data_IF_235800145368
#
_entry.id   IF_235800145368
#
_cell.length_a   1.000
_cell.length_b   1.000
_cell.length_c   1.000
_cell.angle_alpha   90.00
_cell.angle_beta   90.00
_cell.angle_gamma   90.00
#
_symmetry.space_group_name_H-M   'P 1'
#
loop_
_entity.id
_entity.type
_entity.pdbx_description
1 polymer ?
#
# COMPACT_ATOMS: atom_id res chain seq x y z
N UNK A 1 -20.36 -1.96 -19.70
CA UNK A 1 -19.85 -0.18 -19.95
C UNK A 1 -18.80 -0.38 -19.85
N UNK A 2 -17.48 -0.91 -21.00
CA UNK A 2 -16.19 -0.53 -20.68
C UNK A 2 -16.19 1.28 -19.56
N UNK A 3 -15.80 1.18 -18.56
CA UNK A 3 -14.99 2.18 -17.86
C UNK A 3 -13.82 2.62 -18.42
N UNK A 4 -13.81 3.67 -19.20
CA UNK A 4 -12.44 4.09 -19.46
C UNK A 4 -11.83 5.15 -18.97
N UNK A 5 -11.91 5.17 -17.63
CA UNK A 5 -11.17 6.05 -16.30
C UNK A 5 -10.20 5.05 -15.93
N UNK A 6 -9.19 5.68 -15.12
CA UNK A 6 -8.63 5.03 -14.39
C UNK A 6 -8.84 4.83 -12.99
N UNK A 7 -8.49 3.50 -12.53
CA UNK A 7 -9.21 3.11 -11.30
C UNK A 7 -8.26 2.07 -10.54
N UNK A 8 -7.94 2.43 -9.08
CA UNK A 8 -7.23 1.68 -8.50
C UNK A 8 -8.10 1.06 -7.47
N UNK A 9 -7.48 -0.36 -7.57
CA UNK A 9 -8.55 -1.64 -6.03
C UNK A 9 -7.13 -1.94 -4.68
N UNK A 10 -7.45 -1.79 -3.97
CA UNK A 10 -7.01 -1.96 -2.57
C UNK A 10 -7.00 -3.48 -2.49
N UNK A 11 -5.68 -4.25 -2.85
CA UNK A 11 -5.84 -5.64 -2.67
C UNK A 11 -5.40 -6.08 -1.10
N UNK A 12 -4.73 -4.85 -0.99
CA UNK A 12 -4.49 -5.70 0.65
C UNK A 12 -4.36 -4.54 1.67
N UNK A 13 -4.80 -4.46 3.09
CA UNK A 13 -4.89 -3.65 4.12
C UNK A 13 -4.09 -4.17 5.02
N UNK A 14 -3.91 -5.62 5.49
CA UNK A 14 -2.69 -5.44 6.32
C UNK A 14 -0.99 -5.34 6.50
N UNK A 15 -0.77 -5.37 7.34
CA UNK A 15 0.71 -5.23 7.66
C UNK A 15 1.67 -6.69 7.40
N UNK A 16 2.91 -6.69 6.69
CA UNK A 16 3.31 -8.10 6.48
C UNK A 16 3.15 -9.29 6.48
N UNK A 17 2.81 -9.80 7.29
CA UNK A 17 2.49 -10.87 8.10
C UNK A 17 0.71 -11.22 7.44
N UNK A 18 -0.48 -10.60 7.06
CA UNK A 18 -1.34 -10.47 6.80
C UNK A 18 -2.58 -11.06 8.02
N UNK A 19 -3.33 -11.22 7.87
CA UNK A 19 -4.41 -11.72 8.52
C UNK A 19 -4.75 -13.41 7.93
N UNK A 20 -4.90 -14.39 8.42
CA UNK A 20 -4.51 -14.83 9.56
C UNK A 20 -2.37 -14.09 9.61
N UNK A 21 -1.87 -13.80 10.65
CA UNK A 21 -0.53 -13.82 10.70
C UNK A 21 0.25 -15.15 11.09
N UNK A 22 1.16 -15.50 10.35
CA UNK A 22 2.19 -16.67 10.99
C UNK A 22 2.57 -16.87 12.07
N UNK A 23 2.01 -18.19 12.66
CA UNK A 23 2.38 -18.95 13.92
C UNK A 23 1.67 -18.08 14.86
N UNK A 24 1.08 -17.15 14.96
CA UNK A 24 -0.54 -16.42 15.21
C UNK A 24 -1.83 -17.31 16.10
N UNK A 25 -2.01 -17.42 17.01
CA UNK A 25 -3.30 -18.23 17.68
C UNK A 25 -4.14 -17.27 18.51
N UNK A 26 -3.29 -15.93 18.21
CA UNK A 26 -4.71 -14.90 19.03
C UNK A 26 -6.48 -15.24 18.38
N UNK A 27 -7.56 -14.80 18.76
CA UNK A 27 -9.01 -15.13 18.16
C UNK A 27 -8.82 -14.62 17.03
N UNK A 28 -8.84 -13.39 16.40
CA UNK A 28 -8.82 -12.77 15.19
C UNK A 28 -7.92 -13.80 14.09
N UNK A 29 -6.67 -14.63 14.60
CA UNK A 29 -6.34 -15.12 13.23
C UNK A 29 -6.73 -16.22 13.49
N UNK A 30 -7.23 -16.80 14.39
CA UNK A 30 -7.81 -18.00 14.27
C UNK A 30 -9.00 -18.56 13.58
N UNK A 31 -10.19 -17.02 13.94
CA UNK A 31 -11.45 -17.02 13.27
C UNK A 31 -10.98 -17.05 11.45
N UNK A 32 -9.85 -16.10 11.38
CA UNK A 32 -9.27 -16.06 9.80
C UNK A 32 -9.08 -17.28 8.78
N UNK A 33 -8.44 -18.19 9.84
CA UNK A 33 -8.07 -19.51 9.55
C UNK A 33 -9.36 -20.51 9.38
N UNK A 34 -10.41 -20.01 9.93
CA UNK A 34 -11.99 -20.48 9.89
C UNK A 34 -12.82 -20.60 9.07
N UNK A 35 -12.85 -19.22 8.78
CA UNK A 35 -13.63 -18.37 7.85
C UNK A 35 -12.85 -17.28 6.92
N UNK A 36 -12.45 -17.89 5.77
CA UNK A 36 -11.56 -17.11 4.62
C UNK A 36 -11.94 -15.39 3.78
N UNK A 37 -13.11 -15.43 4.55
CA UNK A 37 -14.14 -13.97 4.41
C UNK A 37 -13.46 -12.98 5.59
N UNK A 38 -12.53 -13.15 6.82
CA UNK A 38 -11.81 -12.64 7.61
C UNK A 38 -10.32 -12.37 7.06
N UNK A 39 -9.94 -13.20 6.57
CA UNK A 39 -8.59 -13.10 6.11
C UNK A 39 -8.12 -11.85 5.05
N UNK A 40 -6.89 -11.06 5.34
CA UNK A 40 -6.41 -9.84 5.18
C UNK A 40 -5.49 -10.05 4.36
N UNK A 41 -4.86 -9.54 3.24
CA UNK A 41 -3.83 -9.95 2.62
C UNK A 41 -2.77 -8.49 3.01
N UNK A 42 -1.77 -8.99 2.63
CA UNK A 42 -0.62 -7.48 2.78
C UNK A 42 -1.22 -6.72 2.09
N UNK A 43 -0.91 -5.80 2.08
CA UNK A 43 -0.53 -4.44 1.57
C UNK A 43 -0.46 -4.31 0.11
N UNK A 44 -1.09 -4.16 -0.72
CA UNK A 44 -0.88 -4.31 -2.37
C UNK A 44 -1.99 -3.01 -2.68
N UNK A 45 -1.68 -2.26 -4.05
CA UNK A 45 -2.66 -1.82 -5.26
C UNK A 45 -2.46 -2.32 -6.30
N UNK A 46 -3.84 -2.36 -7.07
CA UNK A 46 -3.69 -2.74 -8.19
C UNK A 46 -4.34 -1.95 -9.26
N UNK A 47 -4.11 -1.41 -10.56
CA UNK A 47 -4.27 0.10 -10.92
C UNK A 47 -4.66 -0.41 -12.24
N UNK A 48 -6.25 -0.16 -12.90
CA UNK A 48 -6.13 -0.25 -14.36
C UNK A 48 -6.08 1.04 -14.69
N UNK A 49 -5.43 1.39 -15.96
CA UNK A 49 -5.10 2.11 -17.11
C UNK A 49 -6.32 2.49 -17.82
N UNK A 50 -6.89 3.86 -18.69
CA UNK A 50 -7.71 4.24 -19.47
C UNK A 50 -7.35 3.08 -20.50
N UNK A 51 -6.22 2.80 -20.76
CA UNK A 51 -5.67 1.64 -21.88
C UNK A 51 -6.47 0.46 -21.61
N UNK A 52 -6.75 -0.21 -20.51
CA UNK A 52 -6.96 -0.65 -19.95
C UNK A 52 -5.84 -2.17 -19.02
N UNK A 53 -4.86 -1.68 -19.74
CA UNK A 53 -3.52 -1.87 -18.90
C UNK A 53 -3.50 -2.28 -17.20
N UNK A 54 -3.06 -3.21 -16.70
CA UNK A 54 -3.04 -3.81 -15.54
C UNK A 54 -1.44 -3.36 -14.67
N UNK A 55 -1.44 -2.67 -13.44
CA UNK A 55 -0.26 -2.29 -13.03
C UNK A 55 -0.39 -2.29 -11.34
N UNK A 56 0.81 -3.21 -11.02
CA UNK A 56 0.72 -3.56 -9.88
C UNK A 56 1.41 -3.19 -8.62
N UNK A 57 1.27 -2.27 -7.44
CA UNK A 57 1.84 -1.73 -6.35
C UNK A 57 2.48 -2.92 -5.50
N UNK A 58 3.53 -2.74 -4.75
CA UNK A 58 3.66 -4.60 -4.47
C UNK A 58 3.50 -5.47 -4.47
N UNK A 59 4.27 -6.64 -4.46
CA UNK A 59 3.72 -7.88 -5.04
C UNK A 59 3.70 -8.88 -3.42
N UNK A 60 2.97 -9.10 -3.07
CA UNK A 60 3.18 -9.91 -1.70
C UNK A 60 2.71 -11.51 -1.59
N UNK A 61 3.19 -12.01 -0.92
CA UNK A 61 2.71 -13.41 -0.82
C UNK A 61 1.68 -14.21 -0.95
N UNK A 62 0.64 -13.14 -0.64
CA UNK A 62 -0.99 -13.44 -1.22
C UNK A 62 -1.16 -13.46 -2.83
N UNK A 63 -0.17 -13.13 -3.76
CA UNK A 63 -0.49 -12.32 -5.04
C UNK A 63 -1.17 -13.61 -5.65
N UNK A 64 -1.60 -14.30 -5.79
CA UNK A 64 -2.81 -15.21 -6.35
C UNK A 64 -3.98 -14.93 -6.13
N UNK A 65 -4.37 -14.82 -4.56
CA UNK A 65 -5.52 -14.42 -4.39
C UNK A 65 -5.54 -12.76 -4.73
N UNK A 66 -5.26 -11.83 -4.53
CA UNK A 66 -4.66 -10.66 -4.74
C UNK A 66 -5.27 -10.11 -5.74
N UNK A 67 -4.58 -11.26 -6.98
CA UNK A 67 -4.90 -11.32 -8.62
C UNK A 67 -6.25 -11.60 -8.96
N UNK A 68 -6.67 -12.31 -8.06
CA UNK A 68 -8.14 -13.13 -8.58
C UNK A 68 -9.37 -11.63 -7.99
N UNK A 69 -8.96 -11.46 -6.91
CA UNK A 69 -9.91 -10.16 -6.37
C UNK A 69 -9.78 -8.74 -7.33
N UNK A 70 -8.37 -8.31 -7.83
CA UNK A 70 -8.27 -8.20 -8.94
C UNK A 70 -9.28 -7.62 -9.79
N UNK A 71 -9.13 -8.79 -10.63
CA UNK A 71 -10.13 -9.59 -11.52
C UNK A 71 -11.41 -9.38 -11.40
N UNK A 72 -12.24 -9.90 -9.80
CA UNK A 72 -13.54 -9.77 -9.44
C UNK A 72 -14.12 -8.37 -9.31
N UNK A 73 -12.91 -7.50 -8.27
CA UNK A 73 -13.23 -5.90 -8.69
C UNK A 73 -13.39 -5.44 -9.62
N UNK A 74 -12.57 -5.89 -10.80
CA UNK A 74 -12.79 -4.85 -11.85
C UNK A 74 -14.12 -5.41 -12.82
N UNK A 75 -14.69 -6.63 -12.69
CA UNK A 75 -15.74 -7.04 -13.35
C UNK A 75 -14.71 -8.01 -14.72
N UNK A 76 -13.32 -8.66 -14.21
CA UNK A 76 -12.73 -9.36 -15.30
C UNK A 76 -13.24 -10.65 -15.10
N UNK A 77 -13.11 -11.59 -16.11
CA UNK A 77 -13.19 -12.73 -16.24
C UNK A 77 -11.54 -13.63 -15.74
N UNK A 78 -11.85 -14.46 -15.01
CA UNK A 78 -10.37 -15.22 -14.65
C UNK A 78 -9.90 -14.65 -13.50
N UNK A 79 -8.14 -14.05 -13.71
CA UNK A 79 -7.77 -13.52 -13.07
C UNK A 79 -6.34 -12.16 -13.58
N UNK A 80 -6.62 -11.24 -13.14
CA UNK A 80 -5.58 -10.04 -13.35
C UNK A 80 -4.29 -10.05 -13.24
N UNK A 81 -3.72 -10.09 -14.39
CA UNK A 81 -2.17 -10.28 -14.56
C UNK A 81 -0.94 -9.01 -15.18
N UNK A 82 -0.97 -8.55 -13.68
CA UNK A 82 0.03 -7.01 -13.82
C UNK A 82 0.55 -6.74 -15.85
N UNK A 83 0.68 -5.52 -16.34
CA UNK A 83 1.51 -5.65 -17.16
C UNK A 83 3.22 -4.70 -16.65
N UNK A 84 3.16 -4.73 -15.53
CA UNK A 84 4.14 -3.46 -14.80
C UNK A 84 4.09 -4.24 -13.24
N UNK A 85 5.39 -3.98 -12.45
CA UNK A 85 5.32 -4.16 -11.19
C UNK A 85 6.09 -2.47 -10.77
N UNK A 86 5.05 -2.04 -9.72
CA UNK A 86 5.89 -1.11 -9.14
C UNK A 86 6.10 -1.38 -7.29
N UNK A 87 7.29 -1.11 -6.78
CA UNK A 87 7.81 -1.72 -5.00
C UNK A 87 8.34 0.03 -4.84
N UNK A 88 7.71 0.03 -3.10
CA UNK A 88 7.78 0.95 -2.45
C UNK A 88 9.52 0.53 -1.69
N UNK A 89 9.83 -0.34 -1.26
CA UNK A 89 11.11 -0.86 -0.48
C UNK A 89 10.95 -2.08 -0.64
N UNK A 90 12.06 -2.93 0.27
CA UNK A 90 12.08 -4.29 0.32
C UNK A 90 11.87 -5.20 1.63
N UNK A 91 11.09 -3.98 2.29
CA UNK A 91 10.45 -5.73 3.46
C UNK A 91 9.72 -6.46 2.71
N UNK A 92 9.86 -8.04 3.77
CA UNK A 92 9.54 -8.65 3.05
C UNK A 92 7.63 -8.92 2.94
N UNK A 93 7.00 -8.27 3.20
CA UNK A 93 5.68 -8.18 2.93
C UNK A 93 5.54 -7.60 1.75
N UNK A 94 6.18 -6.95 1.34
CA UNK A 94 5.90 -6.19 -0.15
C UNK A 94 6.58 -6.63 -1.52
N UNK A 95 7.79 -7.52 -1.22
CA UNK A 95 8.11 -8.37 -2.43
C UNK A 95 8.35 -9.81 -1.92
N UNK A 96 7.99 -10.47 -1.16
CA UNK A 96 7.97 -11.65 -1.09
C UNK A 96 6.94 -12.48 -2.00
N UNK A 97 5.97 -12.35 -2.95
CA UNK A 97 5.43 -12.34 -4.25
C UNK A 97 6.45 -12.50 -5.74
N UNK A 98 7.40 -11.69 -5.33
CA UNK A 98 8.05 -11.27 -6.66
C UNK A 98 8.62 -12.52 -7.34
N UNK A 99 9.18 -13.99 -6.36
CA UNK A 99 9.42 -14.74 -6.61
C UNK A 99 8.08 -15.83 -8.00
N UNK A 100 7.09 -15.21 -7.84
CA UNK A 100 5.58 -16.22 -8.16
C UNK A 100 5.41 -15.66 -10.00
N UNK A 101 6.02 -14.83 -10.33
CA UNK A 101 6.56 -13.97 -11.56
C UNK A 101 7.46 -14.93 -12.22
N UNK A 102 8.33 -15.67 -11.81
CA UNK A 102 9.21 -16.30 -12.46
C UNK A 102 8.81 -17.94 -13.08
N UNK A 103 9.48 -18.60 -14.07
CA UNK A 103 9.49 -19.63 -14.61
C UNK A 103 8.77 -20.74 -13.90
N UNK A 104 8.97 -21.01 -12.99
CA UNK A 104 8.24 -22.18 -12.00
C UNK A 104 6.14 -21.64 -11.80
N UNK A 105 6.29 -20.91 -11.54
CA UNK A 105 4.70 -20.14 -11.54
C UNK A 105 4.67 -19.56 -12.72
N UNK A 106 4.45 -18.55 -12.85
CA UNK A 106 4.43 -17.40 -14.14
C UNK A 106 4.74 -17.36 -15.59
N UNK A 107 5.88 -18.00 -15.35
CA UNK A 107 6.82 -18.00 -16.45
C UNK A 107 7.08 -16.34 -17.50
N UNK A 108 6.90 -15.42 -16.24
CA UNK A 108 7.07 -13.96 -16.81
C UNK A 108 8.47 -13.74 -17.37
N UNK A 109 8.75 -13.47 -18.14
CA UNK A 109 10.06 -12.83 -18.57
C UNK A 109 9.80 -11.34 -19.27
N UNK A 110 11.01 -10.53 -18.60
CA UNK A 110 10.91 -9.28 -19.34
C UNK A 110 9.98 -8.05 -18.82
N UNK A 111 9.19 -8.70 -17.63
CA UNK A 111 8.35 -7.70 -16.90
C UNK A 111 8.55 -6.30 -16.63
N UNK A 112 8.23 -5.16 -16.94
CA UNK A 112 8.95 -4.25 -16.24
C UNK A 112 8.69 -4.09 -14.75
N UNK A 113 9.41 -3.62 -13.67
CA UNK A 113 9.45 -3.18 -12.45
C UNK A 113 10.12 -1.82 -12.67
N UNK A 114 9.12 -1.30 -11.30
CA UNK A 114 10.12 -0.20 -11.25
C UNK A 114 9.99 0.24 -9.74
N UNK A 115 11.19 1.14 -9.19
CA UNK A 115 11.43 1.35 -7.97
C UNK A 115 12.50 1.90 -8.04
N UNK A 116 13.21 2.52 -6.37
CA UNK A 116 14.43 3.46 -6.40
C UNK A 116 15.90 2.10 -6.77
N UNK A 117 16.83 3.09 -7.36
CA UNK A 117 18.03 2.56 -7.38
C UNK A 117 18.54 1.42 -6.36
N UNK A 118 18.42 2.27 -4.91
CA UNK A 118 18.69 0.95 -4.26
C UNK A 118 18.16 -0.19 -3.61
N UNK A 119 16.54 0.08 -4.14
CA UNK A 119 15.78 -1.67 -4.29
C UNK A 119 16.16 -2.23 -5.23
N UNK A 120 16.67 -1.36 -6.39
CA UNK A 120 16.68 -2.42 -7.25
C UNK A 120 18.22 -3.15 -7.35
N UNK A 121 19.32 -2.84 -6.80
CA UNK A 121 19.89 -3.07 -5.97
C UNK A 121 20.25 -4.56 -4.87
N UNK A 122 19.34 -4.04 -4.06
CA UNK A 122 18.80 -4.88 -3.07
C UNK A 122 18.25 -6.19 -3.74
N UNK A 123 17.11 -5.93 -4.37
CA UNK A 123 16.61 -7.17 -4.97
C UNK A 123 17.62 -7.77 -5.91
N UNK A 124 18.36 -7.60 -7.01
CA UNK A 124 19.66 -8.09 -7.26
C UNK A 124 20.33 -8.42 -6.90
N UNK A 125 20.95 -8.74 -5.99
CA UNK A 125 21.63 -8.94 -4.76
C UNK A 125 20.98 -10.10 -3.65
N UNK A 126 19.43 -10.43 -3.92
CA UNK A 126 19.15 -11.57 -3.48
C UNK A 126 18.31 -12.58 -4.75
N UNK A 127 18.98 -12.17 -5.91
CA UNK A 127 18.27 -13.15 -7.08
C UNK A 127 17.22 -12.74 -7.55
N UNK A 128 16.77 -11.49 -6.66
CA UNK A 128 15.02 -11.61 -7.23
C UNK A 128 14.28 -11.06 -8.64
N UNK A 129 15.08 -10.29 -9.47
CA UNK A 129 15.34 -9.88 -11.09
C UNK A 129 14.74 -10.97 -12.20
N UNK A 130 14.87 -11.89 -11.93
CA UNK A 130 15.00 -12.81 -13.18
C UNK A 130 14.04 -12.90 -13.93
N UNK A 131 12.75 -12.40 -13.13
CA UNK A 131 11.47 -12.31 -14.62
C UNK A 131 11.12 -11.16 -14.97
N UNK A 132 11.99 -10.35 -14.22
CA UNK A 132 11.83 -8.66 -14.39
C UNK A 132 12.94 -7.87 -15.39
N UNK A 133 12.23 -6.56 -15.86
CA UNK A 133 12.93 -5.79 -17.06
C UNK A 133 13.23 -4.37 -15.98
N UNK A 134 14.22 -4.34 -15.14
CA UNK A 134 14.37 -2.91 -13.82
C UNK A 134 14.33 -1.81 -14.53
N UNK A 135 14.04 -1.40 -13.87
CA UNK A 135 13.74 0.26 -14.54
C UNK A 135 14.06 1.27 -12.97
N UNK A 136 15.24 2.38 -13.09
CA UNK A 136 15.42 2.51 -11.63
C UNK A 136 14.66 4.29 -12.06
N UNK A 137 13.77 4.89 -10.53
CA UNK A 137 12.94 5.72 -10.41
C UNK A 137 13.67 6.77 -9.80
N UNK A 138 13.80 8.06 -10.35
CA UNK A 138 14.29 9.35 -9.24
C UNK A 138 12.94 9.21 -8.62
N UNK A 139 13.42 9.91 -7.53
CA UNK A 139 12.73 10.22 -6.36
C UNK A 139 11.95 11.80 -6.72
N UNK A 140 10.80 11.82 -6.62
CA UNK A 140 9.78 13.67 -6.48
C UNK A 140 9.58 13.72 -8.37
N UNK A 141 10.30 12.51 -9.65
CA UNK A 141 9.97 12.67 -10.77
C UNK A 141 8.58 11.61 -11.84
N UNK A 142 7.94 12.16 -12.03
CA UNK A 142 7.09 12.14 -12.41
C UNK A 142 7.13 10.48 -13.54
N UNK A 143 6.36 9.97 -13.96
CA UNK A 143 6.81 8.82 -15.21
C UNK A 143 5.20 8.52 -15.05
N UNK A 144 5.07 7.52 -16.20
CA UNK A 144 3.89 6.59 -17.26
C UNK A 144 4.59 5.20 -17.11
N UNK A 145 4.05 4.26 -16.18
CA UNK A 145 4.50 3.09 -16.27
C UNK A 145 4.20 2.12 -17.61
N UNK A 146 3.95 2.72 -18.42
CA UNK A 146 3.40 2.11 -19.62
C UNK A 146 2.51 3.60 -20.47
N UNK A 147 2.93 3.32 -22.09
CA UNK A 147 2.45 4.43 -22.88
C UNK A 147 0.96 4.45 -23.03
N UNK A 148 0.05 5.68 -23.08
CA UNK A 148 -1.27 5.41 -22.91
C UNK A 148 -2.15 5.05 -21.62
N UNK A 149 -1.65 4.60 -20.71
CA UNK A 149 -2.08 4.12 -19.59
C UNK A 149 -2.60 5.46 -19.13
N UNK A 150 -2.69 6.62 -19.11
CA UNK A 150 -3.87 7.77 -18.62
C UNK A 150 -3.06 8.26 -17.50
N UNK A 151 -2.30 7.84 -16.58
CA UNK A 151 -1.99 8.36 -15.37
C UNK A 151 -0.46 8.21 -15.16
N UNK A 152 -0.15 8.87 -14.57
CA UNK A 152 1.57 9.10 -13.89
C UNK A 152 2.00 8.29 -12.60
N UNK A 153 2.89 8.10 -12.23
CA UNK A 153 3.70 7.57 -11.14
C UNK A 153 4.50 8.50 -10.57
N UNK A 154 5.05 8.90 -9.18
CA UNK A 154 5.67 9.51 -8.75
C UNK A 154 6.20 9.28 -7.19
N UNK A 155 7.39 8.57 -7.19
CA UNK A 155 7.94 8.31 -5.86
C UNK A 155 8.46 9.70 -5.00
N UNK A 156 7.94 9.30 -3.64
CA UNK A 156 7.65 10.13 -2.51
C UNK A 156 8.82 9.53 -1.52
N UNK A 157 9.54 10.54 -1.44
CA UNK A 157 11.34 10.00 -0.06
C UNK A 157 10.45 9.90 0.85
N UNK A 158 9.99 8.91 1.64
CA UNK A 158 10.00 8.88 3.15
C UNK A 158 10.69 8.04 4.61
N UNK A 159 11.04 8.24 5.57
CA UNK A 159 11.94 7.86 6.46
C UNK A 159 11.34 5.94 6.62
N UNK A 160 11.87 4.87 6.40
CA UNK A 160 11.65 3.90 7.03
C UNK A 160 12.48 3.02 6.92
N UNK A 161 12.96 2.41 8.51
CA UNK A 161 14.13 1.72 8.43
C UNK A 161 15.05 1.52 7.40
N UNK A 162 15.78 2.02 7.07
CA UNK A 162 16.62 1.78 5.28
C UNK A 162 18.01 1.03 5.72
N UNK A 163 17.68 0.08 6.46
CA UNK A 163 18.45 -1.04 6.40
C UNK A 163 19.27 -1.50 5.31
N UNK A 164 18.86 -1.95 4.76
CA UNK A 164 18.33 -2.55 3.27
C UNK A 164 18.68 -1.31 1.45
N UNK A 165 17.26 -1.00 2.08
CA UNK A 165 17.11 0.21 0.65
C UNK A 165 16.36 1.16 1.62
N UNK A 166 16.02 2.25 0.22
CA UNK A 166 15.28 3.31 1.02
C UNK A 166 13.77 2.84 0.52
N UNK A 167 13.09 3.98 1.24
CA UNK A 167 11.32 3.59 0.84
C UNK A 167 10.74 4.95 0.37
N UNK A 168 10.01 4.58 -0.16
CA UNK A 168 9.15 5.86 -1.10
C UNK A 168 7.24 5.47 -0.61
N UNK A 169 6.97 6.56 -0.33
CA UNK A 169 5.42 6.55 -0.95
C UNK A 169 4.84 6.55 -2.59
N UNK A 170 4.22 6.41 -3.02
CA UNK A 170 3.49 6.53 -4.75
C UNK A 170 2.56 7.43 -4.22
N UNK A 171 2.75 8.11 -5.56
CA UNK A 171 1.40 9.34 -5.84
C UNK A 171 1.17 8.32 -7.20
N UNK A 172 0.07 8.51 -7.33
CA UNK A 172 -0.96 8.35 -8.43
C UNK A 172 -1.59 9.32 -9.06
N UNK A 173 -1.14 9.89 -10.04
CA UNK A 173 -1.50 10.71 -11.05
C UNK A 173 -2.81 10.68 -11.76
N UNK A 174 -4.07 10.68 -11.38
CA UNK A 174 -4.92 10.38 -12.61
C UNK A 174 -5.55 11.77 -13.14
N UNK A 175 -6.27 11.14 -14.14
CA UNK A 175 -6.92 12.34 -15.27
C UNK A 175 -8.00 13.10 -14.21
N UNK A 176 -8.20 12.65 -13.14
CA UNK A 176 -9.84 13.01 -12.04
C UNK A 176 -9.11 13.64 -10.58
N UNK A 177 -8.46 12.56 -10.16
CA UNK A 177 -8.05 12.70 -9.08
C UNK A 177 -6.58 11.87 -8.31
N UNK A 178 -5.61 12.60 -7.68
CA UNK A 178 -4.24 11.98 -7.01
C UNK A 178 -4.58 11.36 -6.13
N UNK A 179 -3.79 10.26 -5.84
CA UNK A 179 -4.00 9.78 -4.65
C UNK A 179 -2.33 9.12 -4.22
N UNK A 180 -2.51 9.34 -3.05
CA UNK A 180 -0.79 8.88 -1.77
C UNK A 180 -1.09 7.19 -1.62
N UNK A 181 -0.69 6.68 -1.65
CA UNK A 181 0.09 4.90 -1.12
C UNK A 181 1.36 5.45 -0.76
N UNK A 182 1.07 5.22 1.19
CA UNK A 182 1.93 5.46 2.17
C UNK A 182 1.90 4.15 3.13
N UNK A 183 2.10 2.82 2.59
CA UNK A 183 1.77 1.25 3.75
C UNK A 183 2.41 2.01 4.16
N UNK A 184 4.41 2.17 4.51
CA UNK A 184 5.08 2.25 5.28
C UNK A 184 5.77 4.03 5.94
N UNK A 185 6.31 4.17 6.82
CA UNK A 185 6.90 5.17 7.39
C UNK A 185 7.35 5.30 8.92
N UNK A 186 8.46 5.42 9.29
CA UNK A 186 8.63 5.48 10.73
C UNK A 186 7.70 6.87 11.58
N UNK A 187 7.65 8.08 10.91
CA UNK A 187 7.16 8.75 12.09
C UNK A 187 6.89 9.92 11.58
N UNK A 188 5.57 10.87 11.44
CA UNK A 188 5.36 12.02 10.94
C UNK A 188 6.29 13.45 10.97
N UNK A 189 7.06 13.49 12.21
CA UNK A 189 7.96 14.44 12.35
C UNK A 189 8.97 14.26 11.39
N UNK A 190 9.65 13.11 10.68
CA UNK A 190 10.97 13.09 10.45
C UNK A 190 10.45 13.13 8.57
N UNK A 191 9.30 12.63 8.19
CA UNK A 191 8.27 12.91 7.08
C UNK A 191 8.15 14.03 6.71
N UNK A 192 7.49 14.83 7.57
CA UNK A 192 7.19 16.30 7.49
C UNK A 192 8.57 17.05 7.36
N UNK A 193 9.73 16.83 8.32
CA UNK A 193 11.08 17.55 8.37
C UNK A 193 11.43 17.24 6.88
N UNK A 194 11.44 15.87 6.05
CA UNK A 194 12.17 15.57 5.30
C UNK A 194 11.19 16.59 3.85
N UNK A 195 10.46 17.15 3.81
CA UNK A 195 9.42 17.89 2.18
C UNK A 195 9.32 19.12 3.21
N UNK A 196 9.78 19.86 4.11
CA UNK A 196 9.67 21.37 4.86
C UNK A 196 8.37 21.74 5.16
N UNK A 197 7.60 20.59 5.04
CA UNK A 197 6.11 20.47 5.97
C UNK A 197 5.62 21.07 7.59
N UNK A 198 4.84 21.88 7.75
CA UNK A 198 4.38 21.88 9.23
C UNK A 198 3.69 21.15 9.48
N UNK A 199 2.77 20.71 9.31
CA UNK A 199 1.18 19.48 9.02
C UNK A 199 1.03 18.53 8.17
N UNK A 200 0.89 17.53 8.41
CA UNK A 200 0.59 16.54 7.68
C UNK A 200 -0.44 16.74 6.14
N UNK A 201 -1.51 18.02 6.85
CA UNK A 201 -2.35 18.29 6.06
C UNK A 201 -1.84 19.57 5.03
N UNK A 202 -0.73 20.10 4.91
CA UNK A 202 -0.13 20.93 4.43
C UNK A 202 0.93 20.16 3.63
N UNK A 203 1.45 18.67 4.08
CA UNK A 203 2.24 18.17 3.36
C UNK A 203 0.90 17.43 1.89
N UNK A 204 -0.50 16.84 2.44
CA UNK A 204 -0.77 16.30 1.47
C UNK A 204 -1.11 17.26 0.27
N UNK A 205 -1.81 18.77 0.57
CA UNK A 205 -1.97 19.74 -0.09
C UNK A 205 -1.19 20.26 -0.98
N UNK A 206 0.51 20.22 -0.52
CA UNK A 206 1.64 20.92 -1.37
C UNK A 206 1.88 19.53 -2.51
N UNK A 207 1.43 18.36 -2.25
CA UNK A 207 1.67 16.89 -2.70
C UNK A 207 0.52 17.29 -4.03
N UNK A 208 -1.13 17.79 -3.87
CA UNK A 208 -1.65 17.76 -4.25
C UNK A 208 -2.44 16.45 -4.70
N UNK A 209 -3.01 16.31 -3.27
CA UNK A 209 -3.78 14.51 -2.67
C UNK A 209 -4.94 14.92 -2.60
N UNK A 210 -6.23 14.39 -3.11
CA UNK A 210 -7.38 13.69 -2.94
C UNK A 210 -7.78 12.46 -2.08
N UNK A 211 -7.10 11.69 -2.47
CA UNK A 211 -6.78 10.65 -1.32
C UNK A 211 -5.94 9.96 -0.91
N UNK A 212 -5.87 9.66 0.29
CA UNK A 212 -4.28 9.07 1.06
C UNK A 212 -4.52 7.88 1.80
N UNK A 213 -4.13 7.05 1.20
CA UNK A 213 -3.62 5.46 1.83
C UNK A 213 -2.25 5.66 2.59
N UNK A 214 -3.03 5.43 4.14
CA UNK A 214 -1.86 6.01 4.88
C UNK A 214 -1.57 5.11 5.91
N UNK A 215 0.18 4.81 6.52
CA UNK A 215 0.22 4.07 7.53
C UNK A 215 -0.99 3.86 8.70
N UNK A 216 -1.33 3.00 8.79
CA UNK A 216 -2.18 2.56 10.24
C UNK A 216 -1.39 0.98 10.94
N UNK A 217 -0.45 1.00 10.97
CA UNK A 217 -0.18 -0.59 11.46
C UNK A 217 -0.58 -0.81 12.92
N UNK A 218 -0.55 0.38 13.74
CA UNK A 218 -0.64 0.04 14.85
C UNK A 218 -1.93 1.26 15.57
N UNK A 219 -3.20 0.36 16.46
CA UNK A 219 -3.76 1.67 16.78
C UNK A 219 -3.24 2.85 17.93
N UNK A 220 -2.09 2.16 18.78
CA UNK A 220 -1.54 3.19 19.48
C UNK A 220 -0.30 2.58 20.54
N UNK A 221 0.71 2.96 21.36
CA UNK A 221 1.80 2.22 21.42
C UNK A 221 2.24 1.64 22.45
N UNK A 222 0.12 1.22 23.07
CA UNK A 222 0.22 0.11 23.90
C UNK A 222 -0.34 -1.38 22.99
N UNK A 223 -0.46 -1.51 22.13
CA UNK A 223 -1.26 -2.46 21.78
C UNK A 223 -0.48 -3.58 21.54
N UNK A 224 0.57 -3.75 21.00
CA UNK A 224 1.84 -4.66 21.67
C UNK A 224 2.66 -4.82 22.98
N UNK A 225 1.65 -5.68 24.15
CA UNK A 225 2.31 -5.63 25.10
C UNK A 225 3.41 -6.45 25.93
N UNK A 226 3.69 -7.65 24.66
CA UNK A 226 4.69 -8.20 24.86
C UNK A 226 6.18 -7.49 24.32
N UNK A 227 6.57 -6.37 23.29
CA UNK A 227 7.19 -6.02 22.48
C UNK A 227 7.31 -4.42 22.60
N UNK A 228 8.91 -3.59 22.83
CA UNK A 228 8.92 -2.69 23.16
C UNK A 228 8.57 -2.09 21.19
N UNK A 229 7.57 -1.43 21.48
CA UNK A 229 7.19 -0.74 20.22
C UNK A 229 7.69 0.38 19.61
N UNK A 230 8.17 0.95 20.62
CA UNK A 230 9.17 2.45 19.91
C UNK A 230 11.05 1.66 19.09
N UNK A 231 11.23 0.03 18.74
CA UNK A 231 11.66 -0.09 18.17
C UNK A 231 11.00 -1.10 16.82
N UNK A 232 9.42 -0.69 16.97
CA UNK A 232 8.66 -1.03 15.36
C UNK A 232 8.58 0.59 14.80
N UNK A 233 8.96 1.27 14.59
CA UNK A 233 8.48 2.46 13.82
C UNK A 233 8.04 2.29 12.81
N UNK A 234 6.59 2.96 13.34
CA UNK A 234 5.23 3.22 12.67
C UNK A 234 4.26 4.13 13.31
N UNK A 235 4.05 5.47 12.76
CA UNK A 235 3.46 6.21 13.71
C UNK A 235 1.91 5.63 13.64
N UNK A 236 1.14 5.69 14.97
CA UNK A 236 0.36 5.43 15.36
C UNK A 236 -0.58 6.20 14.76
N UNK A 237 -2.27 4.87 14.63
CA UNK A 237 -3.53 5.72 14.27
C UNK A 237 -3.48 7.28 15.34
N UNK A 238 -3.69 6.87 16.38
CA UNK A 238 -4.20 8.00 17.56
C UNK A 238 -3.26 9.01 17.34
N UNK A 239 -1.72 8.76 16.90
CA UNK A 239 -1.05 10.20 16.81
C UNK A 239 -1.18 10.59 15.11
N UNK A 240 -1.85 9.79 14.35
CA UNK A 240 -2.13 10.50 13.54
C UNK A 240 -3.15 11.30 13.63
N UNK A 241 -4.63 10.50 13.93
CA UNK A 241 -5.59 11.68 14.51
C UNK A 241 -5.60 12.52 14.70
N UNK A 242 -4.52 12.97 16.29
CA UNK A 242 -4.53 13.51 17.06
C UNK A 242 -3.53 15.05 16.19
N UNK A 243 -2.61 14.55 14.92
CA UNK A 243 -2.03 15.38 14.03
C UNK A 243 -3.42 16.00 13.25
N UNK A 244 -4.10 15.36 12.90
CA UNK A 244 -5.23 15.61 11.93
C UNK A 244 -6.45 16.57 12.37
N UNK A 245 -6.63 16.14 13.49
CA UNK A 245 -7.89 16.57 14.16
C UNK A 245 -9.02 15.85 13.44
N UNK A 246 -10.38 16.56 13.58
CA UNK A 246 -12.08 16.60 12.92
C UNK A 246 -11.41 16.95 11.22
N UNK A 247 -12.01 15.85 10.49
CA UNK A 247 -11.83 16.17 8.95
C UNK A 247 -12.87 17.61 8.66
N UNK A 248 -11.99 18.35 7.80
CA UNK A 248 -12.89 19.62 7.47
C UNK A 248 -12.78 19.55 6.04
N UNK A 249 -14.08 20.11 4.84
CA UNK A 249 -14.21 20.28 3.95
C UNK A 249 -12.77 19.64 2.75
N UNK A 250 -11.94 20.55 3.35
CA UNK A 250 -10.53 20.92 2.16
C UNK A 250 -9.79 19.79 1.99
N UNK A 251 -9.85 18.94 3.10
CA UNK A 251 -9.16 17.52 3.45
C UNK A 251 -9.20 16.60 2.48
N UNK A 252 -8.39 15.89 1.67
CA UNK A 252 -8.60 14.62 1.59
C UNK A 252 -9.12 13.80 2.01
N UNK A 253 -9.63 13.00 1.15
CA UNK A 253 -10.29 11.12 1.83
C UNK A 253 -8.83 10.66 2.24
N UNK A 254 -8.66 10.38 3.48
CA UNK A 254 -8.03 9.68 4.15
C UNK A 254 -8.20 8.33 4.53
N UNK A 255 -7.53 7.09 4.47
CA UNK A 255 -7.76 5.45 4.83
C UNK A 255 -6.59 4.92 5.44
N UNK A 256 -6.70 5.06 6.30
CA UNK A 256 -5.74 3.95 6.83
C UNK A 256 -5.42 2.32 7.11
N UNK A 257 -4.14 2.35 5.96
CA UNK A 257 -4.10 0.93 5.80
C UNK A 257 -3.08 0.02 6.32
N UNK A 258 -1.69 -1.11 5.94
CA UNK A 258 -1.19 -1.30 6.53
C UNK A 258 -1.18 -2.47 7.99
N UNK A 259 -2.85 -2.36 8.71
CA UNK A 259 -2.68 -3.08 9.56
C UNK A 259 -2.61 -4.28 10.63
N UNK A 260 -1.67 -4.25 11.29
CA UNK A 260 -1.64 -5.26 11.67
C UNK A 260 -2.61 -6.39 12.45
N UNK A 261 -2.43 -7.56 12.75
CA UNK A 261 -3.15 -8.60 13.01
C UNK A 261 -3.47 -8.01 14.47
N UNK A 262 -3.33 -7.41 15.00
CA UNK A 262 -3.42 -6.95 16.56
C UNK A 262 -4.53 -5.75 16.32
N UNK A 263 -4.43 -4.95 15.55
CA UNK A 263 -5.00 -3.66 15.34
C UNK A 263 -6.67 -3.93 15.48
N UNK A 264 -7.06 -2.98 16.17
CA UNK A 264 -9.08 -3.05 16.46
C UNK A 264 -9.01 -2.70 14.77
N UNK A 265 -8.85 -1.84 14.00
CA UNK A 265 -9.70 -1.44 13.27
C UNK A 265 -9.39 -2.53 12.20
N UNK A 266 -9.23 -3.62 12.33
CA UNK A 266 -9.72 -4.81 11.46
C UNK A 266 -11.22 -5.24 11.74
N UNK A 267 -11.71 -4.76 12.84
CA UNK A 267 -12.89 -5.30 13.28
C UNK A 267 -13.93 -3.69 13.24
N UNK A 268 -15.15 -3.62 11.95
CA UNK A 268 -15.41 -2.66 11.46
C UNK A 268 -16.21 -1.97 12.53
N UNK A 269 -16.75 -2.72 13.97
CA UNK A 269 -17.99 -2.25 14.87
C UNK A 269 -16.87 -2.37 16.16
N UNK A 270 -15.63 -1.66 15.78
CA UNK A 270 -14.90 -1.36 17.26
C UNK A 270 -14.89 -0.22 17.77
N UNK A 271 -14.71 0.28 18.65
CA UNK A 271 -14.99 1.39 19.04
C UNK A 271 -13.53 2.66 18.67
N UNK A 272 -12.83 2.04 18.34
CA UNK A 272 -11.81 2.44 17.54
C UNK A 272 -11.98 2.99 16.12
N UNK A 273 -12.79 2.18 15.50
CA UNK A 273 -13.42 2.15 14.10
C UNK A 273 -14.41 3.54 13.92
N UNK A 274 -15.12 3.14 15.34
CA UNK A 274 -16.21 3.87 15.33
C UNK A 274 -15.22 5.70 15.33
N UNK A 275 -14.23 5.64 16.36
CA UNK A 275 -13.72 7.06 16.37
C UNK A 275 -12.88 8.04 15.36
N UNK A 276 -12.41 6.86 14.33
CA UNK A 276 -11.75 7.18 13.33
C UNK A 276 -13.00 7.72 12.68
N UNK A 277 -14.02 7.05 11.96
CA UNK A 277 -15.27 7.54 11.54
C UNK A 277 -15.48 8.64 12.01
N UNK A 278 -16.28 8.65 13.34
CA UNK A 278 -16.85 10.21 14.16
C UNK A 278 -15.79 11.56 13.71
N UNK A 279 -15.20 11.48 13.89
CA UNK A 279 -13.69 12.00 12.98
C UNK A 279 -13.46 12.64 11.89
N UNK A 280 -14.26 11.78 10.82
CA UNK A 280 -14.41 11.47 9.31
C UNK A 280 -13.50 11.31 8.76
N UNK A 281 -12.57 10.16 9.12
CA UNK A 281 -11.61 9.41 8.47
C UNK A 281 -12.11 8.04 8.07
N UNK A 282 -11.23 7.35 7.51
CA UNK A 282 -11.75 6.51 6.94
C UNK A 282 -10.79 5.06 7.15
N UNK A 283 -10.92 3.69 7.38
CA UNK A 283 -10.49 2.47 7.71
C UNK A 283 -10.33 1.64 5.92
N UNK A 284 -8.85 1.57 5.31
CA UNK A 284 -9.17 0.89 4.09
C UNK A 284 -9.75 -0.45 4.22
N UNK A 285 -10.15 -1.05 3.07
CA UNK A 285 -11.20 -2.25 2.83
C UNK A 285 -10.43 -3.09 1.66
N UNK A 286 -10.04 -4.63 1.51
CA UNK A 286 -10.05 -5.05 0.52
C UNK A 286 -10.86 -4.92 -0.69
N UNK A 287 -10.78 -4.82 -1.81
CA UNK A 287 -11.40 -4.69 -2.99
C UNK A 287 -12.10 -3.49 -3.05
N UNK A 288 -11.53 -2.31 -2.32
CA UNK A 288 -12.38 -1.02 -2.60
C UNK A 288 -11.74 -0.36 -3.73
N UNK A 289 -12.31 0.40 -3.99
CA UNK A 289 -12.03 1.35 -5.61
C UNK A 289 -12.24 3.05 -5.42
N UNK A 290 -11.02 3.17 -6.06
CA UNK A 290 -11.06 4.41 -6.80
C UNK A 290 -10.94 5.15 -7.55
N UNK A 291 -11.80 5.79 -8.35
CA UNK A 291 -11.63 6.63 -9.45
C UNK A 291 -10.37 7.80 -9.54
N UNK A 292 -10.01 7.70 -10.29
CA UNK A 292 -8.55 8.69 -10.50
C UNK A 292 -8.82 9.71 -11.84
#
# INVERSE_FOLDING_TARGET
MSSTGVTLVLLGTAQDGGVPHAGCSCPRCMAAHADHSLRRHPVACGIRGSDGSLHLIEASRSLPDQMRLWAEATGADGVARPDTVSLTHVHLGHIDGLGQFGDEVMGCSGLPLFASPSVIEELGSRGSLSPFSPSEVASMERFQPSADCGFELEFVPVPHRDEFADTHAVVIRGPMRSLLFLPDHDDWGQTLARHGADSVRQWLSVLGIDIALVDGSFWDSDELSDRDMSQIPHPTVTETIARLGERVREDPEIHFIHLNHSNPLLEPGSNQAEEVSDLGWNVGRQGQHFAL
#
